data_IF_064189136095
#
_entry.id   IF_064189136095
#
_cell.length_a   1.000
_cell.length_b   1.000
_cell.length_c   1.000
_cell.angle_alpha   90.00
_cell.angle_beta   90.00
_cell.angle_gamma   90.00
#
_symmetry.space_group_name_H-M   'P 1'
#
loop_
_entity.id
_entity.type
_entity.pdbx_description
1 polymer ?
#
# COMPACT_ATOMS: atom_id res chain seq x y z
N UNK A 1 -21.74 -10.83 16.75
CA UNK A 1 -20.58 -11.56 17.86
C UNK A 1 -19.45 -11.89 16.44
N UNK A 2 -18.13 -12.03 17.14
CA UNK A 2 -17.11 -12.85 15.91
C UNK A 2 -17.03 -13.49 16.27
N UNK A 3 -16.64 -14.58 14.93
CA UNK A 3 -16.84 -16.15 14.64
C UNK A 3 -15.01 -16.54 15.55
N UNK A 4 -14.67 -17.59 15.91
CA UNK A 4 -13.48 -17.66 16.45
C UNK A 4 -12.46 -18.04 15.25
N UNK A 5 -12.38 -18.35 14.22
CA UNK A 5 -11.86 -17.73 13.12
C UNK A 5 -11.38 -16.17 12.65
N UNK A 6 -12.28 -15.31 12.79
CA UNK A 6 -12.20 -13.80 12.78
C UNK A 6 -11.34 -13.16 14.16
N UNK A 7 -11.40 -13.92 15.39
CA UNK A 7 -10.79 -13.50 16.29
C UNK A 7 -9.07 -13.66 16.08
N UNK A 8 -9.06 -14.97 15.30
CA UNK A 8 -7.54 -15.82 15.63
C UNK A 8 -6.80 -14.59 14.19
N UNK A 9 -7.73 -14.42 13.26
CA UNK A 9 -7.09 -13.91 12.68
C UNK A 9 -6.97 -12.24 12.80
N UNK A 10 -7.51 -11.72 13.31
CA UNK A 10 -7.29 -10.28 14.34
C UNK A 10 -6.06 -10.21 15.44
N UNK A 11 -6.22 -11.38 16.00
CA UNK A 11 -4.84 -11.71 16.59
C UNK A 11 -3.55 -11.50 15.90
N UNK A 12 -3.73 -12.65 15.29
CA UNK A 12 -2.38 -12.79 13.84
C UNK A 12 -2.01 -11.40 13.29
N UNK A 13 -2.90 -10.54 13.27
CA UNK A 13 -2.30 -9.78 12.27
C UNK A 13 -1.99 -8.28 13.09
N UNK A 14 -2.76 -8.28 14.48
CA UNK A 14 -2.06 -7.10 15.35
C UNK A 14 -0.35 -7.61 15.83
N UNK A 15 -0.70 -9.40 15.86
CA UNK A 15 0.50 -9.64 16.49
C UNK A 15 1.55 -9.84 15.24
N UNK A 16 1.66 -9.27 14.18
CA UNK A 16 2.55 -9.37 12.87
C UNK A 16 2.85 -7.60 12.44
N UNK A 17 1.55 -6.79 13.44
CA UNK A 17 2.16 -5.55 12.97
C UNK A 17 2.74 -5.01 14.04
N UNK A 18 2.86 -5.68 15.33
CA UNK A 18 3.18 -4.95 16.38
C UNK A 18 5.11 -5.20 16.23
N UNK A 19 5.01 -6.16 15.67
CA UNK A 19 6.84 -6.61 14.94
C UNK A 19 7.65 -5.37 14.45
N UNK A 20 6.60 -4.41 14.05
CA UNK A 20 6.93 -3.30 13.26
C UNK A 20 7.48 -2.02 14.08
N UNK A 21 8.76 -2.07 14.21
CA UNK A 21 9.12 -0.94 15.23
C UNK A 21 9.63 0.27 14.59
N UNK A 22 9.13 0.59 13.48
CA UNK A 22 8.97 2.19 12.87
C UNK A 22 7.70 2.57 13.12
N UNK A 23 7.13 3.49 13.76
CA UNK A 23 6.11 3.32 13.77
C UNK A 23 5.23 4.28 12.74
N UNK A 24 6.05 4.99 12.20
CA UNK A 24 5.24 5.54 11.04
C UNK A 24 5.21 4.80 9.95
N UNK A 25 5.69 3.44 9.73
CA UNK A 25 5.73 2.55 8.89
C UNK A 25 4.70 1.45 9.06
N UNK A 26 4.86 0.82 10.43
CA UNK A 26 3.61 0.33 10.58
C UNK A 26 2.68 1.09 10.97
N UNK A 27 2.28 2.36 10.81
CA UNK A 27 0.63 2.87 10.52
C UNK A 27 0.64 3.30 8.65
N UNK A 28 1.69 3.47 8.11
CA UNK A 28 1.97 2.73 6.48
C UNK A 28 1.22 1.51 6.18
N UNK A 29 1.99 0.26 7.13
CA UNK A 29 1.52 -1.11 6.66
C UNK A 29 -0.14 -1.05 7.03
N UNK A 30 -0.69 -0.25 8.01
CA UNK A 30 -1.94 -0.86 8.55
C UNK A 30 -2.99 0.13 7.61
N UNK A 31 -2.39 1.45 6.92
CA UNK A 31 -3.25 2.24 5.86
C UNK A 31 -3.75 1.16 4.14
N UNK A 32 -2.17 0.26 4.42
CA UNK A 32 -2.40 -0.27 2.95
C UNK A 32 -3.01 -1.50 3.34
N UNK A 33 -3.55 -2.24 4.37
CA UNK A 33 -4.14 -3.09 5.00
C UNK A 33 -5.73 -2.59 4.55
N UNK A 34 -6.25 -1.46 5.35
CA UNK A 34 -7.15 -0.89 4.84
C UNK A 34 -7.50 -0.55 3.40
N UNK A 35 -6.64 -0.30 2.83
CA UNK A 35 -6.88 0.10 1.54
C UNK A 35 -7.37 -1.09 0.33
N UNK A 36 -6.21 -2.02 0.85
CA UNK A 36 -6.49 -3.46 0.12
C UNK A 36 -7.84 -4.35 0.66
N UNK A 37 -8.34 -4.11 1.65
CA UNK A 37 -9.51 -4.83 2.61
C UNK A 37 -10.93 -3.40 1.59
N UNK A 38 -10.85 -2.91 1.16
CA UNK A 38 -11.69 -1.74 0.54
C UNK A 38 -12.00 -1.95 -0.95
N UNK A 39 -10.01 -2.14 -1.36
CA UNK A 39 -9.90 -2.31 -2.90
C UNK A 39 -10.88 -3.79 -3.55
N UNK A 40 -10.59 -4.84 -2.47
CA UNK A 40 -10.89 -6.36 -3.04
C UNK A 40 -12.66 -6.41 -2.37
N UNK A 41 -12.89 -5.93 -1.58
CA UNK A 41 -14.55 -5.79 -1.11
C UNK A 41 -15.40 -4.72 -2.61
N UNK A 42 -14.47 -3.66 -3.32
CA UNK A 42 -14.96 -3.14 -4.33
C UNK A 42 -14.76 -4.34 -5.66
N UNK A 43 -14.00 -5.11 -5.81
CA UNK A 43 -13.51 -5.95 -6.96
C UNK A 43 -13.59 -7.53 -6.70
N UNK A 44 -14.88 -8.03 -6.19
CA UNK A 44 -15.04 -9.50 -5.98
C UNK A 44 -14.57 -10.36 -6.89
N UNK A 45 -14.33 -10.38 -7.85
CA UNK A 45 -13.69 -10.71 -9.22
C UNK A 45 -11.83 -10.82 -9.17
N UNK A 46 -11.61 -10.15 -8.43
CA UNK A 46 -10.19 -9.73 -8.38
C UNK A 46 -9.67 -11.08 -7.06
N UNK A 47 -8.70 -12.06 -8.08
CA UNK A 47 -8.24 -12.97 -7.20
C UNK A 47 -6.48 -12.79 -7.27
N UNK A 48 -5.95 -13.20 -6.02
CA UNK A 48 -4.46 -13.10 -5.98
C UNK A 48 -3.93 -14.57 -6.11
N UNK A 49 -3.40 -15.19 -7.10
CA UNK A 49 -2.68 -16.15 -7.21
C UNK A 49 -1.74 -16.67 -6.33
N UNK A 50 -1.25 -15.88 -5.41
CA UNK A 50 0.34 -15.69 -4.65
C UNK A 50 0.00 -14.56 -3.48
N UNK A 51 1.41 -14.92 -2.89
CA UNK A 51 1.62 -13.73 -1.85
C UNK A 51 1.75 -12.28 -2.17
N UNK A 52 1.13 -11.45 -1.59
CA UNK A 52 1.46 -10.10 -2.04
C UNK A 52 1.97 -8.89 -0.68
N UNK A 53 3.01 -8.89 -1.34
CA UNK A 53 3.88 -8.12 -0.17
C UNK A 53 3.57 -6.53 0.08
N UNK A 54 3.09 -6.54 0.86
CA UNK A 54 3.07 -5.15 1.38
C UNK A 54 4.04 -4.22 1.01
N UNK A 55 5.12 -3.91 1.15
CA UNK A 55 6.02 -3.30 0.89
C UNK A 55 6.29 -3.21 -0.72
N UNK A 56 5.71 -4.20 -1.45
CA UNK A 56 5.64 -3.74 -3.16
C UNK A 56 4.69 -2.69 -3.60
N UNK A 57 3.55 -3.20 -2.54
CA UNK A 57 1.89 -2.54 -2.96
C UNK A 57 2.83 -0.61 -2.63
N UNK A 58 2.86 -0.58 -1.57
CA UNK A 58 3.46 0.59 -0.84
C UNK A 58 4.56 1.36 -1.80
N UNK A 59 5.52 0.38 -2.28
CA UNK A 59 7.18 1.06 -3.04
C UNK A 59 5.93 1.34 -4.71
N UNK A 60 5.25 0.80 -5.44
CA UNK A 60 4.17 0.83 -6.40
C UNK A 60 3.50 2.37 -6.10
N UNK A 61 2.95 2.16 -5.06
CA UNK A 61 2.33 3.54 -4.30
C UNK A 61 3.04 5.07 -4.47
N UNK A 62 4.29 4.51 -3.95
CA UNK A 62 5.42 5.92 -3.80
C UNK A 62 5.94 5.88 -5.68
N UNK A 63 5.99 5.33 -5.93
CA UNK A 63 6.14 5.44 -7.63
C UNK A 63 5.07 6.15 -8.20
N UNK A 64 3.83 5.72 -8.24
CA UNK A 64 2.53 6.47 -9.05
C UNK A 64 2.51 7.76 -8.16
N UNK A 65 2.53 8.13 -7.00
CA UNK A 65 2.77 9.47 -6.06
C UNK A 65 3.76 10.23 -6.82
N UNK A 66 4.57 10.04 -7.01
CA UNK A 66 6.21 10.49 -7.70
C UNK A 66 5.74 11.00 -9.28
N UNK A 67 5.18 9.90 -9.75
CA UNK A 67 5.23 10.22 -11.62
C UNK A 67 3.73 11.43 -11.60
N UNK A 68 2.65 11.22 -10.36
CA UNK A 68 1.82 12.08 -10.62
C UNK A 68 2.28 13.71 -10.42
N UNK A 69 2.47 13.48 -9.73
CA UNK A 69 3.62 14.72 -8.97
C UNK A 69 4.23 15.63 -9.95
N UNK A 70 4.95 14.97 -10.32
CA UNK A 70 6.36 15.26 -11.90
C UNK A 70 5.94 14.63 -12.98
N UNK A 71 5.36 14.73 -13.78
CA UNK A 71 4.30 14.58 -15.33
C UNK A 71 5.85 14.78 -16.17
N UNK A 72 6.42 15.59 -15.51
CA UNK A 72 7.47 16.17 -16.71
C UNK A 72 9.01 15.18 -15.95
N UNK A 73 9.06 14.66 -15.51
CA UNK A 73 10.06 13.24 -15.10
C UNK A 73 9.83 12.17 -15.99
N UNK A 74 10.52 11.52 -17.02
CA UNK A 74 10.21 10.23 -17.39
C UNK A 74 10.35 9.48 -16.42
N UNK A 75 9.02 8.23 -16.78
CA UNK A 75 8.91 7.13 -15.89
C UNK A 75 10.67 6.54 -15.72
N UNK A 76 10.98 6.23 -16.82
CA UNK A 76 12.70 5.54 -16.56
C UNK A 76 13.88 6.47 -15.09
N UNK A 77 13.68 7.31 -14.98
CA UNK A 77 14.62 8.21 -14.25
C UNK A 77 14.10 7.92 -12.61
N UNK A 78 12.84 7.29 -12.60
CA UNK A 78 11.98 7.09 -11.25
C UNK A 78 13.29 6.62 -10.29
N UNK A 79 14.38 5.54 -10.55
CA UNK A 79 15.48 4.97 -10.30
C UNK A 79 16.07 6.16 -9.26
N UNK A 80 16.49 7.34 -10.21
CA UNK A 80 17.41 8.46 -9.45
C UNK A 80 16.81 9.16 -8.49
N UNK A 81 15.28 8.80 -8.21
CA UNK A 81 14.56 10.24 -7.57
C UNK A 81 13.64 9.36 -6.08
N UNK A 82 14.22 7.85 -6.39
CA UNK A 82 13.48 7.15 -5.28
C UNK A 82 13.34 7.32 -3.88
N UNK A 83 14.61 7.93 -3.15
CA UNK A 83 14.56 8.50 -1.85
C UNK A 83 13.62 9.44 -1.65
N UNK A 84 13.99 10.87 -2.47
CA UNK A 84 12.57 11.95 -2.75
C UNK A 84 11.46 11.56 -2.84
N UNK A 85 11.04 10.54 -3.55
CA UNK A 85 9.65 10.19 -3.73
C UNK A 85 9.30 9.39 -1.82
N UNK A 86 10.12 8.62 -1.58
CA UNK A 86 9.43 8.06 -0.40
C UNK A 86 9.72 9.47 0.61
N UNK A 87 10.61 10.34 0.75
CA UNK A 87 10.12 11.25 1.84
C UNK A 87 9.27 11.95 1.11
N UNK A 88 8.57 12.47 -0.13
CA UNK A 88 7.43 13.33 -0.84
C UNK A 88 6.18 12.26 0.15
N UNK A 89 6.01 11.08 -0.17
CA UNK A 89 5.11 10.06 0.21
C UNK A 89 5.06 10.33 1.73
N UNK A 90 5.85 10.03 2.59
CA UNK A 90 5.89 10.70 3.93
C UNK A 90 5.14 11.81 4.06
N UNK A 91 5.28 13.09 3.63
CA UNK A 91 4.45 14.32 3.62
C UNK A 91 3.49 14.59 3.42
N UNK A 92 2.61 13.51 2.38
CA UNK A 92 1.66 13.66 1.92
C UNK A 92 0.45 13.21 2.74
N UNK A 93 -0.59 13.78 2.27
CA UNK A 93 -2.21 13.57 2.84
C UNK A 93 -2.27 12.32 2.79
N UNK A 94 -3.44 11.63 4.15
CA UNK A 94 -3.35 10.34 4.32
C UNK A 94 -4.48 9.84 2.96
N UNK A 95 -5.04 10.83 2.44
CA UNK A 95 -6.02 10.51 1.29
C UNK A 95 -5.78 10.64 -0.18
N UNK A 96 -4.26 11.67 -0.29
CA UNK A 96 -3.43 11.05 -1.68
C UNK A 96 -2.76 9.52 -1.31
N UNK A 97 -2.05 9.26 -0.01
CA UNK A 97 -1.90 8.01 -0.27
C UNK A 97 -2.41 6.84 -0.58
N UNK A 98 -3.67 7.43 0.35
CA UNK A 98 -4.69 5.93 -0.19
C UNK A 98 -4.84 6.13 -1.73
N UNK A 99 -5.24 7.13 -2.13
CA UNK A 99 -5.44 7.84 -3.86
C UNK A 99 -4.36 6.64 -4.43
N UNK A 100 -2.96 6.78 -4.15
CA UNK A 100 -1.76 6.09 -5.21
C UNK A 100 -1.53 4.50 -4.99
N UNK A 101 -2.25 4.37 -3.26
CA UNK A 101 -2.27 3.01 -3.19
C UNK A 101 -3.09 2.24 -3.60
N UNK A 102 -4.39 2.74 -4.44
CA UNK A 102 -5.43 2.02 -5.20
C UNK A 102 -5.16 2.04 -6.72
N UNK A 103 -4.25 2.82 -6.62
CA UNK A 103 -4.09 3.27 -8.45
C UNK A 103 -3.05 2.23 -8.43
N UNK A 104 -1.69 1.90 -7.26
CA UNK A 104 -0.61 0.62 -7.50
C UNK A 104 -1.70 -0.41 -7.64
N UNK A 105 -2.61 -1.16 -6.76
CA UNK A 105 -3.57 -2.09 -6.73
C UNK A 105 -3.96 -2.35 -8.05
N UNK A 106 -4.28 -1.30 -8.43
CA UNK A 106 -4.64 -1.21 -10.20
C UNK A 106 -4.09 -1.79 -11.31
N UNK A 107 -3.26 -1.15 -10.73
CA UNK A 107 -1.93 -1.78 -11.74
C UNK A 107 -1.06 -2.60 -11.90
N UNK A 108 -1.21 -3.20 -10.56
CA UNK A 108 -0.86 -4.67 -10.09
C UNK A 108 -1.89 -6.10 -10.29
N UNK A 109 -3.30 -5.22 -10.47
CA UNK A 109 -3.50 -6.19 -11.04
C UNK A 109 -4.09 -6.71 -12.36
N UNK A 110 -3.58 -5.70 -12.96
CA UNK A 110 -4.25 -5.50 -14.94
C UNK A 110 -2.63 -6.39 -15.28
N UNK A 111 -1.68 -6.02 -14.55
CA UNK A 111 -0.51 -6.82 -15.14
C UNK A 111 -0.58 -8.53 -15.43
#
# INVERSE_FOLDING_TARGET
>A
EKTPGERNFASQVDHLLSRIEAPDYRQLCSETLLTLIAFVAANPQVYLDDDLALDVVIGHAVRVGWQQQHPDIAPADYGSHKAEAWDSFYRASPADCRRWQLEALRQLTES
#
